data_IF_104071595698
#
_entry.id   IF_104071595698
#
_cell.length_a   1.000
_cell.length_b   1.000
_cell.length_c   1.000
_cell.angle_alpha   90.00
_cell.angle_beta   90.00
_cell.angle_gamma   90.00
#
_symmetry.space_group_name_H-M   'P 1'
#
loop_
_entity.id
_entity.type
_entity.pdbx_description
1 polymer ?
#
# COMPACT_ATOMS: atom_id res chain seq x y z
N UNK A 1 -8.71 -6.41 -13.79
CA UNK A 1 -8.11 -6.10 -12.38
C UNK A 1 -9.76 -5.13 -12.37
N UNK A 2 -9.89 -3.78 -13.19
CA UNK A 2 -11.13 -2.83 -12.85
C UNK A 2 -12.57 -3.49 -13.35
N UNK A 3 -12.80 -4.98 -13.56
CA UNK A 3 -14.30 -5.12 -14.38
C UNK A 3 -14.43 -6.99 -13.73
N UNK A 4 -15.48 -6.90 -13.04
CA UNK A 4 -15.92 -8.00 -12.74
C UNK A 4 -15.54 -9.42 -13.51
N UNK A 5 -16.00 -9.45 -14.54
CA UNK A 5 -15.60 -10.59 -15.53
C UNK A 5 -14.43 -11.25 -15.65
N UNK A 6 -13.55 -10.03 -15.70
CA UNK A 6 -11.94 -9.99 -16.09
C UNK A 6 -11.15 -10.79 -14.46
N UNK A 7 -11.80 -10.32 -13.52
CA UNK A 7 -11.34 -11.03 -12.17
C UNK A 7 -11.74 -12.33 -11.90
N UNK A 8 -12.96 -12.85 -12.50
CA UNK A 8 -13.64 -14.30 -11.93
C UNK A 8 -12.36 -14.78 -12.83
N UNK A 9 -12.52 -14.15 -13.78
CA UNK A 9 -11.28 -15.34 -15.23
C UNK A 9 -10.10 -15.81 -14.19
N UNK A 10 -9.84 -15.18 -13.51
CA UNK A 10 -8.45 -15.53 -12.53
C UNK A 10 -8.71 -16.79 -11.33
N UNK A 11 -10.28 -16.36 -11.06
CA UNK A 11 -10.58 -17.24 -9.79
C UNK A 11 -10.67 -18.51 -10.36
N UNK A 12 -11.14 -18.38 -11.58
CA UNK A 12 -11.89 -20.07 -12.57
C UNK A 12 -10.87 -20.48 -12.98
N UNK A 13 -9.41 -19.74 -13.70
CA UNK A 13 -8.47 -20.23 -14.02
C UNK A 13 -7.12 -21.16 -13.26
N UNK A 14 -7.10 -19.89 -11.75
CA UNK A 14 -6.19 -20.68 -10.53
C UNK A 14 -6.98 -21.36 -9.66
N UNK A 15 -8.11 -20.51 -8.85
CA UNK A 15 -8.25 -21.03 -7.25
C UNK A 15 -9.06 -22.14 -7.84
N UNK A 16 -10.41 -21.96 -8.74
CA UNK A 16 -10.89 -23.30 -8.79
C UNK A 16 -9.98 -24.79 -9.35
N UNK A 17 -9.32 -24.11 -10.01
CA UNK A 17 -8.89 -25.50 -10.56
C UNK A 17 -7.79 -26.06 -9.70
N UNK A 18 -7.05 -25.24 -8.92
CA UNK A 18 -6.80 -25.98 -7.78
C UNK A 18 -7.55 -26.56 -6.37
N UNK A 19 -8.57 -25.89 -6.05
CA UNK A 19 -9.84 -26.54 -5.28
C UNK A 19 -10.01 -27.95 -5.83
N UNK A 20 -9.77 -28.16 -7.31
CA UNK A 20 -10.79 -29.21 -8.08
C UNK A 20 -10.15 -30.24 -7.66
N UNK A 21 -8.76 -29.92 -7.60
CA UNK A 21 -7.54 -30.78 -7.63
C UNK A 21 -7.02 -31.38 -5.88
N UNK A 22 -7.12 -30.63 -5.27
CA UNK A 22 -6.79 -30.20 -4.00
C UNK A 22 -7.48 -30.09 -2.74
N UNK A 23 -9.40 -29.99 -2.88
CA UNK A 23 -10.04 -29.30 -1.91
C UNK A 23 -9.63 -30.06 -0.53
N UNK A 24 -9.67 -31.63 -0.84
CA UNK A 24 -8.99 -31.90 0.64
C UNK A 24 -8.07 -31.59 1.44
N UNK A 25 -7.14 -30.78 0.80
CA UNK A 25 -5.77 -30.13 1.35
C UNK A 25 -6.10 -28.52 1.70
N UNK A 26 -6.89 -28.26 1.39
CA UNK A 26 -7.49 -26.96 2.26
C UNK A 26 -7.69 -26.49 3.88
N UNK A 27 -7.48 -25.77 4.22
CA UNK A 27 -6.77 -25.36 5.54
C UNK A 27 -6.24 -26.42 6.42
N UNK A 28 -5.36 -27.35 6.08
CA UNK A 28 -4.26 -28.48 6.24
C UNK A 28 -3.09 -28.26 5.77
N UNK A 29 -2.75 -28.56 4.22
CA UNK A 29 -1.22 -28.59 3.65
C UNK A 29 -1.34 -27.23 3.35
N UNK A 30 -2.52 -26.75 2.83
CA UNK A 30 -2.97 -25.77 1.20
C UNK A 30 -3.25 -24.75 2.79
N UNK A 31 -2.49 -23.71 2.93
CA UNK A 31 -2.94 -22.71 3.85
C UNK A 31 -3.53 -21.57 3.32
N UNK A 32 -3.20 -21.14 2.12
CA UNK A 32 -3.58 -20.11 1.61
C UNK A 32 -2.95 -19.94 -0.20
N UNK A 33 -2.95 -18.76 -0.63
CA UNK A 33 -2.76 -18.46 -2.06
C UNK A 33 -1.54 -16.83 -1.09
N UNK A 34 -0.96 -17.46 -2.22
CA UNK A 34 0.31 -15.73 -2.13
C UNK A 34 0.23 -15.04 -3.56
N UNK A 35 -0.06 -13.89 -3.74
CA UNK A 35 -0.17 -12.94 -5.24
C UNK A 35 1.17 -11.99 -4.61
N UNK A 36 1.91 -12.32 -5.83
CA UNK A 36 3.02 -11.55 -5.62
C UNK A 36 3.19 -10.32 -6.86
N UNK A 37 3.09 -9.11 -6.29
CA UNK A 37 3.35 -7.90 -6.99
C UNK A 37 1.94 -7.68 -8.03
N UNK A 38 0.33 -7.94 -7.90
CA UNK A 38 -0.45 -7.70 -8.78
C UNK A 38 -0.67 -6.51 -9.78
N UNK A 39 -0.31 -6.02 -10.36
CA UNK A 39 -0.30 -4.62 -11.03
C UNK A 39 -1.02 -4.51 -12.44
N UNK A 40 -1.29 -2.47 -12.55
CA UNK A 40 -1.75 -2.62 -13.42
C UNK A 40 -1.44 -3.34 -14.65
N UNK A 41 0.05 -2.46 -14.82
CA UNK A 41 0.37 -3.31 -16.21
C UNK A 41 0.60 -2.43 -17.39
N UNK A 42 -0.07 -1.41 -17.35
CA UNK A 42 -0.28 -0.63 -18.26
C UNK A 42 0.26 0.06 -19.09
N UNK A 43 1.47 0.04 -18.79
CA UNK A 43 3.16 0.51 -19.15
C UNK A 43 3.30 -0.32 -19.64
N UNK A 44 4.62 -0.41 -20.59
CA UNK A 44 6.04 -1.62 -20.96
C UNK A 44 6.89 -1.26 -20.48
N UNK A 45 7.07 0.36 -19.84
CA UNK A 45 8.30 0.65 -19.28
C UNK A 45 8.41 0.49 -18.06
N UNK A 46 9.62 -0.20 -17.42
CA UNK A 46 9.59 -0.63 -15.93
C UNK A 46 10.08 1.25 -15.42
N UNK A 47 9.08 1.76 -15.06
CA UNK A 47 8.84 3.25 -14.83
C UNK A 47 8.31 3.52 -13.35
N UNK A 48 8.77 3.88 -12.64
CA UNK A 48 7.70 4.54 -10.98
C UNK A 48 6.96 5.98 -10.97
N UNK A 49 7.76 6.58 -12.12
CA UNK A 49 6.65 8.12 -12.45
C UNK A 49 5.36 7.91 -13.67
N UNK A 50 4.56 7.43 -13.12
CA UNK A 50 3.29 6.53 -13.48
C UNK A 50 1.93 7.61 -13.39
N UNK A 51 2.57 8.54 -12.87
CA UNK A 51 1.44 10.01 -12.79
C UNK A 51 0.56 9.93 -14.36
N UNK A 52 -1.46 10.70 -13.87
CA UNK A 52 -1.71 10.71 -14.68
C UNK A 52 -1.53 12.52 -15.54
N UNK A 53 -1.92 12.49 -16.72
CA UNK A 53 -1.28 13.52 -17.43
C UNK A 53 -0.22 13.14 -18.31
N UNK A 54 0.48 12.22 -18.82
CA UNK A 54 1.18 11.76 -19.51
C UNK A 54 0.50 11.29 -20.79
N UNK A 55 0.51 12.18 -21.82
CA UNK A 55 0.06 12.30 -23.11
C UNK A 55 -0.23 10.68 -23.58
N UNK A 56 1.11 9.62 -23.65
CA UNK A 56 0.98 8.30 -24.23
C UNK A 56 0.84 7.40 -23.12
N UNK A 57 0.51 7.48 -21.85
CA UNK A 57 0.03 6.60 -21.06
C UNK A 57 -0.69 6.07 -21.28
N UNK A 58 -1.56 4.64 -21.36
CA UNK A 58 -2.63 3.99 -21.69
C UNK A 58 -3.55 4.01 -20.12
N UNK A 59 -4.51 4.06 -20.27
CA UNK A 59 -4.88 4.34 -19.08
C UNK A 59 -6.20 2.80 -18.97
N UNK A 60 -6.08 2.63 -17.59
CA UNK A 60 -7.27 1.12 -17.26
C UNK A 60 -8.71 1.89 -17.89
N UNK A 61 -9.01 1.18 -18.66
CA UNK A 61 -10.86 1.45 -18.90
C UNK A 61 -11.47 0.33 -18.78
N UNK A 62 -12.97 0.34 -18.36
CA UNK A 62 -13.85 -0.96 -18.23
C UNK A 62 -15.25 -0.12 -18.28
N UNK A 63 -16.32 -0.92 -18.84
CA UNK A 63 -17.78 -0.67 -18.96
C UNK A 63 -18.26 0.32 -17.41
N UNK A 64 -18.07 -0.47 -16.28
CA UNK A 64 -18.08 0.10 -14.88
C UNK A 64 -17.20 1.09 -14.71
N UNK A 65 -15.91 1.34 -14.98
CA UNK A 65 -15.53 2.67 -15.13
C UNK A 65 -16.39 4.01 -15.44
N UNK A 66 -16.68 3.12 -16.80
CA UNK A 66 -17.34 4.23 -17.36
C UNK A 66 -18.87 4.83 -16.65
N UNK A 67 -19.57 3.55 -16.23
CA UNK A 67 -20.85 3.74 -15.20
C UNK A 67 -20.77 4.99 -14.37
N UNK A 68 -19.41 4.51 -13.29
CA UNK A 68 -19.40 5.33 -12.18
C UNK A 68 -18.75 6.96 -12.98
N UNK A 69 -18.26 7.08 -14.41
CA UNK A 69 -18.45 8.49 -14.59
C UNK A 69 -19.84 9.25 -15.01
N UNK A 70 -20.30 7.88 -15.46
CA UNK A 70 -21.74 8.95 -16.58
C UNK A 70 -22.73 9.31 -15.11
N UNK A 71 -22.46 8.62 -13.70
CA UNK A 71 -23.64 8.57 -12.50
C UNK A 71 -22.91 10.08 -11.68
N UNK A 72 -21.46 10.16 -12.05
CA UNK A 72 -20.84 11.46 -11.25
C UNK A 72 -21.19 12.80 -11.97
N UNK A 73 -20.60 12.71 -13.46
CA UNK A 73 -21.06 13.87 -14.55
C UNK A 73 -21.99 14.06 -15.37
N UNK A 74 -22.64 12.66 -15.53
CA UNK A 74 -23.67 12.31 -16.63
C UNK A 74 -22.96 12.15 -17.94
N UNK A 75 -23.89 12.96 -19.13
CA UNK A 75 -23.45 12.98 -20.52
C UNK A 75 -22.36 13.88 -20.76
N UNK A 76 -21.78 14.45 -19.70
CA UNK A 76 -20.19 15.62 -19.48
C UNK A 76 -18.97 15.06 -19.65
N UNK A 77 -19.08 13.99 -19.01
CA UNK A 77 -17.95 12.93 -18.52
C UNK A 77 -16.70 13.43 -19.76
N UNK A 78 -17.59 13.01 -21.02
CA UNK A 78 -16.55 12.76 -22.27
C UNK A 78 -15.69 14.03 -22.30
N UNK A 79 -16.55 15.71 -22.35
CA UNK A 79 -15.41 16.50 -22.26
C UNK A 79 -14.06 16.75 -21.28
N UNK A 80 -14.19 15.76 -20.24
CA UNK A 80 -13.25 16.10 -19.25
C UNK A 80 -12.38 14.25 -19.59
N UNK A 81 -12.83 13.48 -20.07
CA UNK A 81 -11.14 12.89 -20.43
C UNK A 81 -10.04 13.16 -21.01
N UNK A 82 -9.99 14.57 -21.78
CA UNK A 82 -9.10 14.55 -22.25
C UNK A 82 -7.91 15.05 -21.03
N UNK A 83 -8.13 15.87 -20.17
CA UNK A 83 -7.60 16.23 -18.74
C UNK A 83 -6.38 15.22 -18.43
N UNK A 84 -7.25 13.72 -18.55
CA UNK A 84 -6.16 12.89 -18.06
C UNK A 84 -4.81 12.03 -18.78
N UNK A 85 -4.87 12.91 -19.91
CA UNK A 85 -3.89 12.88 -20.48
C UNK A 85 -2.82 14.27 -21.14
N UNK A 86 -3.36 14.73 -20.84
CA UNK A 86 -2.77 16.55 -21.05
C UNK A 86 -2.32 17.61 -19.69
N UNK A 87 -1.18 17.83 -19.77
CA UNK A 87 -0.90 18.78 -18.49
C UNK A 87 -1.19 19.97 -19.38
N UNK A 88 -2.76 20.69 -19.19
CA UNK A 88 -3.09 21.43 -19.95
C UNK A 88 -3.58 23.03 -18.89
N UNK A 89 -3.75 24.01 -19.43
CA UNK A 89 -3.91 25.24 -18.79
C UNK A 89 -5.09 25.53 -18.06
N UNK A 90 -5.88 24.30 -18.69
CA UNK A 90 -7.27 24.45 -17.70
C UNK A 90 -7.44 23.63 -16.03
N UNK A 91 -6.83 24.70 -15.58
CA UNK A 91 -6.65 23.71 -14.08
C UNK A 91 -7.57 23.98 -13.14
N UNK A 92 -8.92 24.23 -13.88
CA UNK A 92 -9.92 23.80 -12.44
C UNK A 92 -10.64 22.33 -13.07
N UNK A 93 -10.41 21.62 -13.85
CA UNK A 93 -11.41 20.52 -13.82
C UNK A 93 -9.85 19.20 -13.97
N UNK A 94 -8.50 19.49 -14.40
CA UNK A 94 -8.11 19.05 -14.45
C UNK A 94 -7.47 18.14 -13.06
N UNK A 95 -7.23 18.91 -11.93
CA UNK A 95 -7.13 18.20 -10.67
C UNK A 95 -8.30 17.21 -10.04
N UNK A 96 -9.61 17.67 -10.82
CA UNK A 96 -10.72 16.56 -10.09
C UNK A 96 -10.64 15.64 -10.66
N UNK A 97 -10.82 15.44 -12.45
CA UNK A 97 -11.16 14.22 -13.32
C UNK A 97 -9.96 13.47 -12.31
N UNK A 98 -8.80 14.03 -12.38
CA UNK A 98 -7.50 12.82 -12.28
C UNK A 98 -7.60 12.44 -10.77
N UNK A 99 -8.13 13.02 -9.87
CA UNK A 99 -8.59 12.51 -8.76
C UNK A 99 -9.98 11.48 -8.99
N UNK A 100 -10.67 11.51 -9.32
CA UNK A 100 -12.00 10.89 -9.53
C UNK A 100 -11.49 9.71 -10.25
N UNK A 101 -10.84 9.94 -11.15
CA UNK A 101 -10.41 8.75 -11.97
C UNK A 101 -9.65 7.74 -10.94
N UNK A 102 -8.60 8.37 -10.71
CA UNK A 102 -7.51 7.13 -9.68
C UNK A 102 -8.85 6.69 -8.35
N UNK A 103 -9.36 7.38 -7.73
CA UNK A 103 -10.63 7.10 -7.13
C UNK A 103 -11.32 6.08 -7.49
N UNK A 104 -11.89 6.37 -8.45
CA UNK A 104 -12.77 4.83 -9.35
C UNK A 104 -12.29 3.63 -9.86
N UNK A 105 -10.70 3.94 -10.41
CA UNK A 105 -10.10 2.96 -10.38
C UNK A 105 -9.78 2.09 -9.72
N UNK A 106 -9.04 2.91 -8.48
CA UNK A 106 -8.88 1.92 -7.01
C UNK A 106 -9.64 1.38 -6.64
N UNK A 107 -11.00 2.28 -6.38
CA UNK A 107 -12.21 1.40 -6.01
C UNK A 107 -12.46 0.51 -7.02
N UNK A 108 -12.76 0.15 -8.16
CA UNK A 108 -13.01 -0.83 -9.06
C UNK A 108 -12.09 -1.93 -8.76
N UNK A 109 -10.21 -1.99 -8.53
CA UNK A 109 -9.28 -2.32 -8.25
C UNK A 109 -10.23 -3.40 -6.95
N UNK A 110 -10.31 -2.48 -5.53
CA UNK A 110 -10.81 -3.13 -4.93
C UNK A 110 -11.79 -4.21 -4.64
N UNK A 111 -12.90 -3.63 -5.27
CA UNK A 111 -14.36 -4.21 -5.71
C UNK A 111 -14.12 -5.63 -6.45
N UNK A 112 -13.03 -5.47 -7.19
CA UNK A 112 -13.73 -6.97 -8.57
C UNK A 112 -11.81 -7.92 -8.66
N UNK A 113 -10.95 -6.73 -8.14
CA UNK A 113 -9.90 -7.94 -7.84
C UNK A 113 -9.43 -8.08 -6.76
N UNK A 114 -9.38 -7.50 -5.90
CA UNK A 114 -8.65 -8.09 -4.44
C UNK A 114 -9.79 -8.47 -3.18
N UNK A 115 -10.77 -8.05 -3.49
CA UNK A 115 -11.48 -8.54 -1.96
C UNK A 115 -12.62 -9.78 -2.71
N UNK A 116 -13.02 -10.05 -4.16
CA UNK A 116 -13.53 -11.26 -4.68
C UNK A 116 -12.15 -12.50 -4.19
N UNK A 117 -11.05 -12.71 -4.39
CA UNK A 117 -10.05 -13.38 -4.40
C UNK A 117 -9.94 -13.42 -2.97
N UNK A 118 -9.94 -12.22 -1.94
CA UNK A 118 -10.28 -13.03 -0.53
C UNK A 118 -11.52 -13.43 0.27
N UNK A 119 -12.58 -12.83 -0.47
CA UNK A 119 -14.01 -13.47 -0.24
C UNK A 119 -13.89 -14.94 -0.43
N UNK A 120 -13.45 -15.37 -1.97
CA UNK A 120 -13.40 -17.08 -1.84
C UNK A 120 -12.23 -17.54 -1.15
N UNK A 121 -10.96 -16.96 -0.90
CA UNK A 121 -9.96 -18.23 0.08
C UNK A 121 -10.87 -18.18 0.98
N UNK A 122 -11.63 -17.50 2.20
CA UNK A 122 -12.45 -17.41 3.05
C UNK A 122 -13.52 -18.39 3.23
N UNK A 123 -14.42 -18.89 1.76
CA UNK A 123 -15.50 -19.70 1.66
C UNK A 123 -14.90 -20.67 1.83
N UNK A 124 -13.72 -21.07 1.40
CA UNK A 124 -12.79 -22.45 1.04
C UNK A 124 -11.74 -22.82 2.12
N UNK A 125 -12.10 -21.79 3.57
CA UNK A 125 -11.07 -22.14 4.46
C UNK A 125 -9.71 -21.95 4.11
N UNK A 126 -9.29 -21.23 3.46
CA UNK A 126 -7.75 -20.74 2.91
C UNK A 126 -7.70 -19.45 2.75
N UNK A 127 -6.35 -18.72 3.46
CA UNK A 127 -6.27 -17.38 3.41
C UNK A 127 -5.32 -16.88 1.89
N UNK A 128 -5.61 -15.27 1.49
CA UNK A 128 -5.35 -14.92 0.62
C UNK A 128 -4.49 -14.08 1.37
N UNK A 129 -3.20 -13.92 0.80
CA UNK A 129 -1.64 -13.32 1.39
C UNK A 129 -0.67 -12.83 0.28
N UNK A 130 0.08 -11.70 0.15
CA UNK A 130 1.22 -11.31 -0.83
C UNK A 130 1.53 -10.13 -0.60
N UNK A 131 1.39 -9.20 -1.71
CA UNK A 131 1.69 -7.85 -1.78
C UNK A 131 1.37 -7.18 -3.12
N UNK A 132 1.59 -5.50 -3.01
CA UNK A 132 1.36 -5.01 -4.36
C UNK A 132 2.22 -5.02 -4.96
N UNK A 133 2.77 -3.89 -6.07
CA UNK A 133 4.29 -3.16 -5.77
C UNK A 133 3.67 -1.74 -5.17
N UNK A 134 4.67 -1.09 -4.36
CA UNK A 134 4.72 0.15 -3.34
C UNK A 134 5.64 0.91 -3.45
N UNK A 135 6.60 0.20 -4.19
CA UNK A 135 8.25 0.90 -4.30
C UNK A 135 8.32 2.53 -5.11
N UNK A 136 8.64 3.31 -4.36
CA UNK A 136 9.49 4.60 -4.73
C UNK A 136 8.04 5.36 -5.18
N UNK A 137 7.08 5.34 -4.41
CA UNK A 137 5.60 6.16 -4.62
C UNK A 137 4.53 6.01 -6.17
N UNK A 138 4.97 4.31 -6.22
CA UNK A 138 4.25 3.44 -6.92
C UNK A 138 2.34 3.21 -5.83
N UNK A 139 2.63 2.87 -4.86
CA UNK A 139 1.83 2.50 -3.62
C UNK A 139 0.71 3.48 -4.00
N UNK A 140 0.85 4.70 -5.05
CA UNK A 140 -0.39 5.82 -5.12
C UNK A 140 -0.60 5.84 -6.84
N UNK A 141 0.13 4.95 -7.34
CA UNK A 141 0.11 5.45 -9.29
C UNK A 141 -0.66 4.11 -9.94
N UNK A 142 -0.79 4.09 -11.19
CA UNK A 142 -0.86 3.20 -12.50
C UNK A 142 0.72 2.45 -12.63
N UNK A 143 0.66 1.86 -13.67
CA UNK A 143 1.62 1.16 -14.25
C UNK A 143 1.73 -0.06 -13.41
N UNK A 144 3.56 0.29 -12.55
CA UNK A 144 3.72 -1.08 -11.86
C UNK A 144 2.71 -1.08 -10.45
N UNK A 145 2.31 -0.22 -10.00
CA UNK A 145 1.31 -0.10 -8.65
C UNK A 145 -0.07 -0.61 -9.03
N UNK A 146 -0.65 -0.25 -7.47
CA UNK A 146 -1.94 -0.94 -7.47
C UNK A 146 -2.80 0.46 -7.37
N UNK A 147 -2.91 1.40 -7.89
CA UNK A 147 -3.19 3.12 -7.60
C UNK A 147 -3.68 3.31 -6.46
N UNK A 148 -4.04 2.37 -5.31
CA UNK A 148 -4.08 2.90 -3.58
C UNK A 148 -3.74 1.57 -2.94
N UNK A 149 -2.40 1.72 -2.16
CA UNK A 149 -1.84 0.34 -1.59
C UNK A 149 -3.22 -0.13 -0.44
N UNK A 150 -3.82 0.57 0.54
CA UNK A 150 -4.98 0.19 1.23
C UNK A 150 -6.13 -0.54 0.94
N UNK A 151 -6.43 0.02 -0.48
CA UNK A 151 -7.61 -0.52 -1.45
C UNK A 151 -7.41 -1.93 -1.71
N UNK A 152 -5.91 -1.99 -2.57
CA UNK A 152 -5.34 -2.84 -3.30
C UNK A 152 -5.04 -4.09 -2.47
N UNK A 153 -4.94 -3.53 -0.89
CA UNK A 153 -4.79 -5.04 -0.24
C UNK A 153 -6.14 -5.36 0.58
N UNK A 154 -6.92 -4.50 0.25
CA UNK A 154 -8.50 -4.94 1.18
C UNK A 154 -9.06 -6.63 1.40
N UNK A 155 -8.56 -7.48 -0.34
CA UNK A 155 -9.50 -8.45 0.12
C UNK A 155 -8.24 -9.58 0.76
N UNK A 156 -6.99 -9.12 1.05
CA UNK A 156 -6.12 -10.22 1.60
C UNK A 156 -6.10 -10.23 3.31
N UNK A 157 -5.60 -10.94 3.59
CA UNK A 157 -6.09 -11.76 5.50
C UNK A 157 -4.56 -11.02 5.88
N UNK A 158 -3.59 -10.63 5.50
CA UNK A 158 -2.87 -10.18 6.28
C UNK A 158 -1.86 -8.76 5.22
N UNK A 159 -1.29 -7.60 5.80
CA UNK A 159 -1.01 -6.68 5.14
C UNK A 159 0.52 -7.31 4.61
N UNK A 160 0.96 -7.13 3.45
CA UNK A 160 2.38 -7.34 3.08
C UNK A 160 2.65 -6.38 2.66
N UNK A 161 3.92 -6.04 2.30
CA UNK A 161 5.20 -5.52 1.70
C UNK A 161 6.25 -6.31 1.52
N UNK A 162 7.16 -5.96 0.68
CA UNK A 162 8.59 -6.39 0.40
C UNK A 162 9.81 -5.65 0.92
N UNK A 163 10.88 -6.29 1.14
CA UNK A 163 11.74 -5.74 1.24
C UNK A 163 13.34 -6.32 0.59
N UNK A 164 13.18 -6.28 -0.39
CA UNK A 164 14.25 -6.51 -1.30
C UNK A 164 15.22 -5.69 -2.20
N UNK A 165 15.99 -6.33 -2.79
CA UNK A 165 16.65 -5.18 -4.03
C UNK A 165 17.51 -4.21 -3.40
N UNK A 166 18.35 -4.37 -2.49
CA UNK A 166 19.24 -3.58 -1.76
C UNK A 166 17.70 -1.76 -0.82
N UNK A 167 16.60 -1.95 -1.19
CA UNK A 167 15.56 -0.85 -0.67
C UNK A 167 16.11 -0.09 0.41
N UNK A 168 16.51 -1.17 1.12
CA UNK A 168 17.10 -0.97 2.78
C UNK A 168 18.32 -0.46 3.00
N UNK A 169 18.83 0.19 3.40
CA UNK A 169 20.92 -0.41 3.22
C UNK A 169 21.29 0.43 4.81
N UNK A 170 22.40 -0.02 5.55
CA UNK A 170 22.68 0.39 6.72
C UNK A 170 23.51 1.77 6.60
N UNK A 171 23.09 2.72 7.13
CA UNK A 171 23.96 4.28 7.40
C UNK A 171 23.45 4.96 6.35
N UNK A 172 22.29 4.47 5.25
CA UNK A 172 22.53 5.36 4.24
C UNK A 172 20.70 5.55 4.77
N UNK A 173 20.00 5.83 4.92
CA UNK A 173 18.89 5.73 5.16
C UNK A 173 17.91 6.85 4.04
N UNK A 174 18.12 7.43 3.72
CA UNK A 174 17.73 8.70 2.72
C UNK A 174 18.48 9.08 1.04
N UNK A 175 19.28 8.48 1.02
CA UNK A 175 20.31 8.67 -0.03
C UNK A 175 19.58 8.16 -1.07
N UNK A 176 19.49 8.83 -2.23
CA UNK A 176 19.05 8.38 -3.88
C UNK A 176 19.67 6.90 -4.03
N UNK A 177 19.37 6.08 -4.00
CA UNK A 177 20.21 4.49 -4.31
C UNK A 177 20.09 4.72 -5.94
N UNK A 178 21.20 3.98 -6.90
CA UNK A 178 21.45 4.16 -8.17
C UNK A 178 21.47 2.34 -8.74
N UNK A 179 20.11 1.64 -8.75
CA UNK A 179 20.18 0.36 -9.19
C UNK A 179 19.35 0.14 -10.38
N UNK A 180 18.79 -0.63 -10.95
CA UNK A 180 17.90 -0.58 -12.41
C UNK A 180 17.30 0.78 -12.71
N UNK A 181 16.66 1.24 -11.53
CA UNK A 181 15.71 2.25 -11.16
C UNK A 181 16.23 3.27 -10.32
N UNK A 182 16.33 4.48 -10.27
CA UNK A 182 16.78 5.64 -9.19
C UNK A 182 15.65 5.61 -8.05
N UNK A 183 16.14 4.90 -6.57
CA UNK A 183 15.22 4.47 -5.85
C UNK A 183 15.34 5.30 -4.60
N UNK A 184 14.31 5.81 -4.27
CA UNK A 184 13.96 6.83 -2.50
C UNK A 184 14.35 6.33 -1.70
N UNK A 185 15.80 6.22 -0.80
CA UNK A 185 16.30 5.98 0.44
C UNK A 185 15.11 5.73 1.13
N UNK A 186 14.47 7.04 1.61
CA UNK A 186 13.87 7.74 2.47
C UNK A 186 12.50 7.33 2.73
N UNK A 187 12.08 7.07 1.56
CA UNK A 187 10.55 6.54 1.75
C UNK A 187 10.72 4.65 1.85
N UNK A 188 11.66 3.93 1.30
CA UNK A 188 11.80 2.64 1.84
C UNK A 188 12.59 2.61 3.41
N UNK A 189 13.44 3.57 3.87
CA UNK A 189 13.49 3.51 5.61
C UNK A 189 12.09 3.96 6.21
N UNK A 190 11.65 4.84 6.37
CA UNK A 190 11.12 5.44 7.16
C UNK A 190 9.43 4.95 6.85
N UNK A 191 8.63 4.97 5.52
CA UNK A 191 7.01 4.62 5.04
C UNK A 191 7.18 3.22 5.13
N UNK A 192 7.41 2.59 3.81
CA UNK A 192 7.24 1.09 3.58
C UNK A 192 7.06 0.14 4.81
N UNK A 193 7.92 -0.15 6.04
CA UNK A 193 7.92 -0.82 7.16
C UNK A 193 6.46 -0.18 7.82
N UNK A 194 5.95 0.66 7.94
CA UNK A 194 5.30 1.82 8.66
C UNK A 194 4.00 1.84 8.09
N UNK A 195 4.28 1.37 6.45
CA UNK A 195 2.94 1.70 5.98
C UNK A 195 2.06 -0.10 5.76
N UNK A 196 2.85 -0.46 6.04
CA UNK A 196 2.34 -1.94 6.06
C UNK A 196 2.20 -2.23 7.22
N UNK A 197 2.42 -2.07 8.54
CA UNK A 197 2.21 -2.36 9.75
C UNK A 197 0.74 -1.37 9.90
N UNK A 198 0.53 -0.34 9.27
CA UNK A 198 -0.43 0.73 9.96
C UNK A 198 -1.71 -0.29 9.17
N UNK A 199 -1.80 -0.98 8.00
CA UNK A 199 -2.60 -1.43 7.42
C UNK A 199 -2.97 -2.93 8.24
N UNK A 200 -1.77 -3.18 8.83
CA UNK A 200 -2.39 -5.08 9.69
C UNK A 200 -3.05 -4.50 10.89
N UNK A 201 -2.40 -3.42 11.33
CA UNK A 201 -3.15 -2.52 12.63
C UNK A 201 -4.80 -1.95 12.43
N UNK A 202 -4.99 -1.04 11.30
CA UNK A 202 -6.04 -0.56 11.31
C UNK A 202 -7.05 -1.29 10.63
N UNK A 203 -6.91 -1.93 9.38
CA UNK A 203 -8.06 -3.06 9.06
C UNK A 203 -8.28 -4.13 9.66
N UNK A 204 -9.52 -4.21 10.15
CA UNK A 204 -10.30 -5.32 10.60
C UNK A 204 -9.50 -6.45 10.45
N UNK A 205 -9.78 -6.56 8.96
CA UNK A 205 -9.85 -8.05 8.51
C UNK A 205 -8.20 -8.77 8.47
N UNK A 206 -7.04 -7.83 8.64
CA UNK A 206 -5.64 -8.31 8.91
C UNK A 206 -5.55 -8.83 9.97
N UNK A 207 -6.51 -8.61 11.19
CA UNK A 207 -5.77 -8.95 12.63
C UNK A 207 -4.92 -8.45 13.18
N UNK A 208 -3.87 -7.31 12.88
CA UNK A 208 -2.62 -7.26 13.52
C UNK A 208 -1.55 -7.76 12.83
N UNK A 209 -1.81 -8.56 11.44
CA UNK A 209 -0.83 -9.08 10.81
C UNK A 209 -0.20 -8.51 9.52
N UNK A 210 0.95 -8.33 9.93
CA UNK A 210 1.83 -7.69 8.48
C UNK A 210 2.90 -8.60 8.44
N UNK A 211 2.76 -8.83 6.84
CA UNK A 211 3.18 -9.51 6.23
C UNK A 211 4.52 -9.02 5.43
N UNK A 212 6.13 -9.89 5.34
CA UNK A 212 7.23 -9.29 4.62
C UNK A 212 7.86 -10.12 4.12
N UNK A 213 7.67 -10.10 2.78
CA UNK A 213 8.82 -10.65 2.10
C UNK A 213 10.44 -9.77 1.57
N UNK A 214 11.12 -10.87 2.73
CA UNK A 214 12.17 -10.21 2.46
C UNK A 214 14.07 -11.22 1.97
N UNK A 215 15.29 -10.07 2.04
CA UNK A 215 16.27 -10.66 1.67
C UNK A 215 16.30 -11.34 0.15
N UNK A 216 15.46 -11.33 -0.26
CA UNK A 216 16.20 -11.18 -2.24
C UNK A 216 16.47 -10.33 -2.68
N UNK A 217 17.04 -10.53 -3.99
CA UNK A 217 17.43 -10.10 -5.01
C UNK A 217 19.08 -9.06 -4.06
N UNK A 218 19.16 -9.33 -2.90
CA UNK A 218 20.67 -8.51 -2.64
C UNK A 218 22.09 -9.00 -2.93
N UNK A 219 21.77 -9.92 -3.68
CA UNK A 219 23.46 -11.02 -4.22
C UNK A 219 23.98 -11.76 -3.12
N UNK A 220 24.38 -12.93 -4.08
CA UNK A 220 25.28 -13.74 -3.20
C UNK A 220 26.01 -12.83 -1.74
N UNK A 221 26.54 -11.74 -2.15
CA UNK A 221 27.47 -11.27 -0.63
C UNK A 221 26.15 -10.76 0.54
N UNK A 222 25.29 -11.16 -0.22
CA UNK A 222 24.41 -10.71 1.60
C UNK A 222 24.32 -11.60 2.80
N UNK A 223 24.97 -11.46 3.54
CA UNK A 223 25.36 -12.61 4.59
C UNK A 223 24.21 -12.47 5.80
N UNK A 224 24.26 -13.20 6.56
CA UNK A 224 23.62 -13.35 7.89
C UNK A 224 23.77 -11.89 8.84
N UNK A 225 24.70 -11.76 8.86
CA UNK A 225 24.84 -10.12 9.44
C UNK A 225 23.96 -8.70 8.97
N UNK A 226 23.62 -8.56 7.08
CA UNK A 226 22.78 -7.64 6.60
C UNK A 226 21.48 -8.47 6.91
N UNK A 227 20.80 -9.51 6.86
CA UNK A 227 20.15 -10.18 7.26
C UNK A 227 19.52 -10.21 8.48
N UNK A 228 20.31 -9.90 9.60
CA UNK A 228 20.15 -9.35 10.78
C UNK A 228 19.72 -8.38 10.68
N UNK A 229 20.43 -7.20 10.51
CA UNK A 229 19.95 -5.76 10.43
C UNK A 229 18.60 -5.20 9.49
N UNK A 230 18.32 -6.24 8.85
CA UNK A 230 16.80 -6.15 7.43
C UNK A 230 15.93 -6.27 8.49
N UNK A 231 16.25 -7.87 9.55
CA UNK A 231 14.85 -8.45 9.69
C UNK A 231 14.83 -7.41 11.17
N UNK A 232 15.77 -6.96 11.56
CA UNK A 232 15.28 -5.93 13.30
C UNK A 232 15.19 -4.86 12.66
N UNK A 233 15.07 -3.94 11.21
CA UNK A 233 14.68 -2.89 10.89
C UNK A 233 13.27 -3.22 10.68
N UNK A 234 12.89 -4.34 9.97
CA UNK A 234 11.02 -4.13 9.72
C UNK A 234 10.26 -4.89 10.83
N UNK A 235 10.60 -5.24 11.49
CA UNK A 235 10.50 -5.85 12.94
C UNK A 235 9.91 -4.52 13.67
N UNK A 236 11.23 -3.68 13.97
CA UNK A 236 10.88 -2.31 15.07
C UNK A 236 9.77 -1.37 14.01
N UNK A 237 9.92 -1.84 12.89
CA UNK A 237 8.41 -1.27 12.10
C UNK A 237 6.98 -1.50 11.90
N UNK A 238 6.86 -3.08 12.76
CA UNK A 238 5.51 -3.83 13.02
C UNK A 238 5.36 -4.92 12.28
N UNK A 239 6.42 -5.60 11.44
CA UNK A 239 6.56 -6.62 10.28
C UNK A 239 6.20 -7.84 11.55
N UNK A 240 5.37 -9.10 11.40
CA UNK A 240 5.37 -9.67 12.65
C UNK A 240 4.67 -11.62 11.93
N UNK A 241 5.09 -11.32 10.28
CA UNK A 241 4.99 -12.26 9.68
C UNK A 241 6.04 -12.03 8.29
N UNK A 242 6.90 -13.09 8.70
CA UNK A 242 8.08 -13.11 7.41
C UNK A 242 7.97 -14.58 6.34
N UNK A 243 8.27 -14.15 5.60
CA UNK A 243 8.19 -14.72 4.07
C UNK A 243 10.14 -14.79 3.72
N UNK A 244 10.70 -15.44 4.01
CA UNK A 244 12.62 -15.60 3.39
C UNK A 244 12.36 -15.77 1.97
N UNK A 245 13.24 -14.69 0.93
CA UNK A 245 13.47 -15.25 -0.19
C UNK A 245 14.75 -15.19 -0.32
N UNK A 246 15.24 -16.79 -1.21
CA UNK A 246 14.65 -18.13 -1.21
C UNK A 246 15.35 -19.25 -1.00
N UNK A 247 14.44 -20.52 -1.11
CA UNK A 247 15.00 -21.63 -0.91
C UNK A 247 14.63 -22.11 -2.57
N UNK A 248 15.41 -21.83 -3.61
CA UNK A 248 15.47 -22.87 -5.06
C UNK A 248 15.86 -23.88 -5.06
N UNK A 249 15.37 -24.60 -6.24
CA UNK A 249 15.32 -26.03 -6.79
C UNK A 249 16.27 -25.92 -8.09
N UNK A 250 16.60 -25.09 -8.06
CA UNK A 250 17.44 -24.67 -9.74
C UNK A 250 18.93 -25.70 -9.25
N UNK A 251 19.64 -25.39 -10.09
CA UNK A 251 21.14 -26.19 -10.06
C UNK A 251 22.04 -25.17 -9.46
N UNK A 252 23.11 -25.09 -8.70
CA UNK A 252 23.77 -23.91 -7.90
C UNK A 252 25.47 -23.91 -9.27
N UNK A 253 25.53 -22.46 -9.12
CA UNK A 253 24.91 -21.36 -8.91
C UNK A 253 23.52 -20.97 -9.55
N UNK A 254 22.26 -20.95 -8.99
CA UNK A 254 21.46 -19.83 -9.58
C UNK A 254 21.67 -18.56 -9.20
N UNK A 255 21.30 -18.08 -10.46
CA UNK A 255 21.64 -16.38 -10.74
C UNK A 255 20.22 -15.73 -10.32
N UNK A 256 19.05 -16.42 -10.36
CA UNK A 256 17.52 -15.53 -10.21
C UNK A 256 17.68 -15.59 -8.66
N UNK A 257 17.39 -13.63 -8.60
CA UNK A 257 17.65 -13.27 -7.33
C UNK A 257 17.93 -13.61 -6.19
N UNK A 258 19.33 -14.15 -6.02
CA UNK A 258 20.08 -14.50 -5.11
C UNK A 258 20.00 -13.05 -3.96
N UNK A 259 20.09 -14.17 -2.36
CA UNK A 259 20.68 -15.12 -2.01
C UNK A 259 19.83 -16.83 -1.75
N UNK A 260 20.10 -17.38 -2.33
CA UNK A 260 19.59 -18.78 -1.89
C UNK A 260 20.09 -19.21 -0.51
N UNK A 261 19.15 -19.48 0.36
CA UNK A 261 19.67 -19.42 1.92
C UNK A 261 20.54 -21.05 1.90
N UNK A 262 19.69 -22.53 1.03
CA UNK A 262 20.35 -23.59 1.34
C UNK A 262 21.31 -23.72 0.18
N UNK A 263 21.16 -23.37 -0.96
CA UNK A 263 21.97 -23.57 -2.39
C UNK A 263 22.51 -24.94 -2.57
N UNK A 264 21.56 -26.00 -2.19
CA UNK A 264 21.70 -27.56 -2.28
C UNK A 264 22.96 -28.07 -1.48
N UNK A 265 23.21 -26.82 -0.46
CA UNK A 265 24.00 -27.44 0.83
C UNK A 265 25.69 -26.34 0.34
N UNK A 266 25.48 -25.51 -0.67
CA UNK A 266 26.71 -24.85 -1.19
C UNK A 266 27.28 -23.97 -0.25
N UNK A 267 25.73 -23.24 0.46
CA UNK A 267 25.69 -21.40 1.13
C UNK A 267 26.60 -22.08 2.34
N UNK A 268 27.63 -21.52 2.77
CA UNK A 268 28.48 -21.35 4.47
C UNK A 268 27.65 -20.88 4.99
N UNK A 269 26.86 -20.34 5.26
CA UNK A 269 26.22 -19.48 6.39
C UNK A 269 24.66 -20.06 6.90
N UNK A 270 24.27 -21.14 5.95
CA UNK A 270 22.80 -22.08 6.06
C UNK A 270 22.83 -22.01 7.70
N UNK A 271 23.64 -22.76 8.63
CA UNK A 271 23.28 -22.94 10.07
C UNK A 271 22.83 -21.09 10.69
N UNK A 272 23.84 -20.50 10.74
CA UNK A 272 23.86 -19.66 10.90
C UNK A 272 22.55 -18.57 10.71
N UNK A 273 21.89 -18.64 9.46
CA UNK A 273 20.37 -17.96 8.78
C UNK A 273 19.47 -18.77 9.80
N UNK A 274 19.86 -20.24 9.87
CA UNK A 274 18.51 -20.99 10.94
C UNK A 274 18.46 -20.29 11.98
N UNK A 275 19.56 -20.14 12.54
CA UNK A 275 19.26 -19.36 14.13
C UNK A 275 18.70 -17.97 13.71
N UNK A 276 18.80 -17.35 12.82
CA UNK A 276 18.64 -15.96 12.78
C UNK A 276 17.15 -16.25 12.21
N UNK A 277 16.65 -17.29 12.02
CA UNK A 277 15.11 -17.68 11.49
C UNK A 277 14.42 -18.06 12.77
N UNK A 278 15.33 -18.77 13.71
CA UNK A 278 14.81 -18.91 15.23
C UNK A 278 14.72 -17.60 16.14
N UNK A 279 15.74 -16.49 15.96
CA UNK A 279 14.71 -15.39 16.50
C UNK A 279 14.28 -14.61 15.73
N UNK A 280 13.82 -14.66 14.36
CA UNK A 280 12.56 -13.82 13.94
C UNK A 280 11.69 -14.49 14.41
N UNK A 281 10.90 -16.11 14.64
CA UNK A 281 9.95 -16.39 14.48
C UNK A 281 9.77 -16.02 16.66
N UNK A 282 10.85 -16.10 17.21
CA UNK A 282 10.81 -15.55 18.71
C UNK A 282 9.92 -14.00 18.79
N UNK A 283 10.88 -13.19 17.83
CA UNK A 283 10.25 -11.72 18.14
C UNK A 283 8.61 -11.81 17.19
N UNK A 284 8.15 -12.38 16.32
CA UNK A 284 7.14 -12.51 15.49
C UNK A 284 6.43 -13.14 16.61
N UNK A 285 6.38 -13.94 17.21
CA UNK A 285 5.40 -14.43 18.16
C UNK A 285 4.81 -13.40 19.01
N UNK A 286 6.27 -12.86 19.84
CA UNK A 286 5.84 -11.78 20.57
C UNK A 286 4.96 -10.39 19.90
N UNK A 287 5.15 -10.29 18.79
CA UNK A 287 4.48 -9.06 17.99
C UNK A 287 2.71 -9.79 17.66
N UNK A 288 2.67 -10.45 17.84
CA UNK A 288 1.45 -11.17 17.41
C UNK A 288 0.54 -11.29 18.67
N UNK A 289 -0.94 -11.30 17.79
CA UNK A 289 -2.53 -10.87 19.29
C UNK A 289 -2.36 -9.72 20.31
N UNK A 290 -1.51 -8.80 20.11
CA UNK A 290 -1.73 -7.54 20.60
C UNK A 290 -1.97 -6.69 19.96
N UNK A 291 -2.30 -5.51 20.48
CA UNK A 291 -2.67 -3.86 19.96
C UNK A 291 -1.69 -2.98 19.92
N UNK A 292 -1.26 -2.48 18.52
CA UNK A 292 -0.36 -1.52 18.68
C UNK A 292 -0.61 -0.01 19.48
N UNK A 293 0.58 0.07 19.63
CA UNK A 293 0.03 1.99 20.91
C UNK A 293 0.89 3.03 20.27
N UNK A 294 0.31 3.60 18.70
CA UNK A 294 0.43 4.61 18.59
C UNK A 294 -0.42 5.93 19.10
N UNK A 295 0.28 7.38 19.40
CA UNK A 295 -0.39 8.50 20.02
C UNK A 295 -0.95 9.70 18.49
N UNK A 296 -0.47 8.76 17.09
CA UNK A 296 -0.63 10.11 15.90
C UNK A 296 -0.67 9.42 14.74
N UNK A 297 -2.04 9.98 14.10
CA UNK A 297 -2.46 9.58 12.85
C UNK A 297 -1.61 10.54 11.89
N UNK A 298 -1.11 9.68 10.54
CA UNK A 298 -0.52 10.48 9.59
C UNK A 298 -1.03 9.95 8.40
N UNK A 299 -1.68 11.26 7.80
CA UNK A 299 -2.33 11.11 6.81
C UNK A 299 -1.95 10.20 5.26
N UNK A 300 -1.99 9.45 4.68
CA UNK A 300 -1.79 8.77 3.79
C UNK A 300 -1.90 9.54 2.37
N UNK A 301 -0.67 9.91 1.65
CA UNK A 301 -0.54 10.84 0.53
C UNK A 301 -1.29 10.47 -0.46
N UNK A 302 -1.71 9.50 -0.79
CA UNK A 302 -1.84 8.81 -2.43
C UNK A 302 -2.85 9.67 -2.88
N UNK A 303 -3.62 10.11 -1.65
CA UNK A 303 -4.82 10.26 -2.69
C UNK A 303 -4.94 11.92 -3.00
N UNK A 304 -3.50 12.23 -2.16
CA UNK A 304 -2.96 14.21 -2.78
C UNK A 304 -2.02 13.79 -3.96
N UNK A 305 -1.07 12.62 -4.41
CA UNK A 305 -0.89 12.51 -5.59
C UNK A 305 -1.41 12.33 -6.49
N UNK A 306 -2.57 12.02 -6.86
CA UNK A 306 -3.89 12.31 -7.97
C UNK A 306 -3.33 13.74 -7.75
N UNK A 307 -3.97 14.46 -7.64
CA UNK A 307 -4.79 16.02 -7.75
C UNK A 307 -3.22 17.18 -8.14
N UNK A 308 -2.39 16.83 -7.23
CA UNK A 308 -1.39 17.90 -7.70
C UNK A 308 0.23 18.15 -6.94
N UNK A 309 0.47 18.64 -6.67
CA UNK A 309 1.89 19.21 -5.74
C UNK A 309 1.09 18.39 -4.14
N UNK A 310 1.90 18.06 -3.33
CA UNK A 310 1.86 17.50 -2.26
C UNK A 310 3.59 17.24 -1.55
N UNK A 311 3.41 17.39 -0.35
CA UNK A 311 4.35 17.00 0.22
C UNK A 311 4.07 15.19 0.56
N UNK A 312 5.64 14.63 -0.21
CA UNK A 312 5.55 12.78 0.48
C UNK A 312 5.60 12.69 1.64
N UNK A 313 4.90 11.81 2.15
CA UNK A 313 4.22 11.16 3.35
C UNK A 313 5.66 10.78 4.49
N UNK A 314 6.63 10.28 3.65
CA UNK A 314 7.84 9.91 3.95
C UNK A 314 8.86 10.95 5.00
N UNK A 315 8.58 12.69 4.28
CA UNK A 315 9.13 13.52 5.44
C UNK A 315 8.52 14.13 6.46
N UNK A 316 7.22 13.82 6.68
CA UNK A 316 6.79 13.82 8.40
C UNK A 316 7.08 12.35 8.79
N UNK A 317 7.36 11.39 8.20
CA UNK A 317 7.34 9.99 8.91
C UNK A 317 8.79 9.66 9.41
N UNK A 318 9.76 10.40 8.36
CA UNK A 318 10.81 10.56 9.46
C UNK A 318 11.13 11.11 10.43
N UNK A 319 10.80 12.68 10.66
CA UNK A 319 10.81 13.75 11.62
C UNK A 319 10.04 13.16 13.09
N UNK A 320 8.67 11.99 12.73
CA UNK A 320 8.41 11.33 13.93
C UNK A 320 9.10 10.09 14.31
N UNK A 321 9.57 9.17 13.28
CA UNK A 321 10.46 8.78 14.01
C UNK A 321 12.00 9.00 14.49
N UNK A 322 12.41 9.99 13.77
CA UNK A 322 13.61 10.29 14.59
C UNK A 322 13.79 11.41 15.74
N UNK A 323 12.23 11.45 16.10
CA UNK A 323 11.73 12.25 17.71
C UNK A 323 11.40 11.17 18.26
N UNK A 324 11.03 9.55 18.11
CA UNK A 324 10.57 8.30 19.09
C UNK A 324 9.24 8.72 19.10
N UNK A 325 8.20 9.35 17.81
CA UNK A 325 6.80 9.73 18.48
C UNK A 325 6.07 8.55 17.70
N UNK A 326 5.39 7.36 18.11
CA UNK A 326 5.14 6.43 17.55
C UNK A 326 3.68 6.85 16.80
N UNK A 327 3.35 6.71 15.62
CA UNK A 327 2.23 6.77 14.73
C UNK A 327 1.93 5.69 13.90
N UNK A 328 0.79 5.65 12.85
CA UNK A 328 0.19 4.66 12.30
C UNK A 328 -0.06 5.72 11.14
N UNK A 329 -0.03 5.09 9.47
CA UNK A 329 -0.34 5.87 8.55
C UNK A 329 -1.99 5.81 8.02
N UNK A 330 -2.54 6.29 8.01
CA UNK A 330 -3.93 6.30 7.41
C UNK A 330 -4.63 7.11 6.58
N UNK A 331 -4.86 5.72 5.76
CA UNK A 331 -5.95 6.64 4.58
C UNK A 331 -7.56 7.21 4.43
N UNK A 332 -7.66 8.38 3.63
CA UNK A 332 -8.96 8.68 3.74
C UNK A 332 -10.27 8.10 4.01
N UNK A 333 -10.11 6.85 3.77
CA UNK A 333 -11.06 5.72 3.68
C UNK A 333 -11.17 5.25 5.17
N UNK A 334 -10.51 4.83 5.52
CA UNK A 334 -10.38 4.88 7.11
C UNK A 334 -10.98 5.99 7.80
N UNK A 335 -11.04 7.41 7.35
CA UNK A 335 -11.44 8.62 8.33
C UNK A 335 -12.89 8.77 7.80
N UNK A 336 -13.09 8.72 6.68
CA UNK A 336 -14.01 9.17 6.07
C UNK A 336 -15.43 7.88 6.08
N UNK A 337 -15.17 6.52 6.22
CA UNK A 337 -16.04 5.33 6.61
C UNK A 337 -15.38 4.86 7.54
N UNK A 338 -15.41 5.21 8.91
CA UNK A 338 -14.99 4.54 9.97
C UNK A 338 -15.78 3.31 10.41
N UNK A 339 -16.82 3.25 10.08
CA UNK A 339 -17.58 1.87 10.15
C UNK A 339 -17.35 0.15 9.70
N UNK A 340 -15.96 1.10 8.35
CA UNK A 340 -15.51 -0.21 7.66
C UNK A 340 -14.15 -0.67 8.46
N UNK A 341 -13.92 0.02 9.76
CA UNK A 341 -12.77 -0.07 10.02
C UNK A 341 -12.27 0.09 11.84
N UNK A 342 -14.17 -0.24 12.44
CA UNK A 342 -14.26 0.16 13.89
C UNK A 342 -13.61 0.66 14.25
N UNK A 343 -13.74 2.22 13.89
CA UNK A 343 -13.66 3.63 13.81
C UNK A 343 -15.21 4.30 14.65
N UNK A 344 -14.41 5.07 15.09
CA UNK A 344 -14.90 6.04 15.99
C UNK A 344 -13.90 7.49 16.59
N UNK A 345 -14.78 8.60 17.20
CA UNK A 345 -14.43 9.41 17.68
C UNK A 345 -14.99 9.61 19.04
N UNK A 346 -14.32 9.51 20.04
CA UNK A 346 -14.80 9.41 21.19
C UNK A 346 -13.46 10.25 22.54
N UNK A 347 -13.74 10.97 23.32
CA UNK A 347 -13.29 11.40 24.34
C UNK A 347 -11.63 12.49 23.90
N UNK A 348 -12.11 13.23 22.52
CA UNK A 348 -11.38 14.12 22.16
C UNK A 348 -10.24 13.20 21.72
N UNK A 349 -10.15 12.05 20.94
CA UNK A 349 -9.40 10.82 20.09
C UNK A 349 -10.33 10.13 19.67
N UNK A 350 -9.15 10.43 17.65
CA UNK A 350 -9.74 9.68 16.76
C UNK A 350 -9.37 7.80 16.78
N UNK A 351 -10.09 6.75 17.05
CA UNK A 351 -9.96 5.69 17.07
C UNK A 351 -10.30 4.68 15.78
N UNK A 352 -9.43 4.22 15.26
CA UNK A 352 -9.36 3.03 14.58
C UNK A 352 -8.86 1.89 14.55
N UNK A 353 -9.69 0.63 14.54
CA UNK A 353 -9.33 -0.78 15.41
C UNK A 353 -8.85 -0.92 16.56
N UNK A 354 -9.25 -0.24 17.52
CA UNK A 354 -9.00 -0.29 18.64
C UNK A 354 -7.60 0.39 19.08
N UNK A 355 -6.86 1.56 17.69
CA UNK A 355 -5.85 2.17 18.05
C UNK A 355 -6.51 3.81 18.24
N UNK A 356 -5.71 4.50 19.63
CA UNK A 356 -6.43 5.92 19.79
C UNK A 356 -5.58 6.71 19.53
N UNK A 357 -5.62 7.42 18.24
CA UNK A 357 -4.66 8.76 18.19
C UNK A 357 -5.35 10.26 18.79
N UNK A 358 -4.31 10.78 19.12
CA UNK A 358 -4.22 12.43 20.05
C UNK A 358 -4.35 12.99 19.03
N UNK A 359 -3.82 12.94 18.30
CA UNK A 359 -3.35 14.00 16.61
C UNK A 359 -4.10 13.38 15.49
N UNK A 360 -4.19 14.28 14.56
CA UNK A 360 -4.03 14.05 12.85
C UNK A 360 -2.79 14.73 12.17
N UNK A 361 -1.62 14.47 11.42
CA UNK A 361 -1.19 14.86 10.74
C UNK A 361 -1.87 15.25 9.36
N UNK A 362 -1.49 16.25 8.44
CA UNK A 362 -1.52 15.99 7.42
C UNK A 362 -1.16 16.23 6.58
N UNK A 363 -0.02 15.86 5.83
CA UNK A 363 1.26 16.35 5.12
C UNK A 363 0.76 17.70 3.87
N UNK A 364 1.23 18.82 3.61
CA UNK A 364 0.61 19.49 2.93
C UNK A 364 0.57 19.04 1.64
N UNK A 365 -0.83 19.08 0.88
CA UNK A 365 -1.50 18.75 -0.45
C UNK A 365 -1.97 20.08 -0.46
N UNK A 366 -2.03 20.18 -2.14
CA UNK A 366 -2.47 21.58 -2.73
C UNK A 366 -3.85 21.53 -2.70
N UNK A 367 -4.44 20.14 -3.12
CA UNK A 367 -5.86 19.89 -3.37
C UNK A 367 -6.08 18.61 -2.41
N UNK A 368 -7.20 18.84 -1.60
CA UNK A 368 -7.75 18.09 -1.05
C UNK A 368 -9.37 17.77 -1.37
N UNK A 369 -10.09 16.20 -0.91
CA UNK A 369 -11.14 16.09 -1.23
C UNK A 369 -12.62 16.77 -0.32
N UNK A 370 -13.49 16.91 -0.77
CA UNK A 370 -14.55 17.42 0.16
C UNK A 370 -15.00 16.80 0.88
N UNK A 371 -15.04 15.18 0.79
CA UNK A 371 -15.26 14.28 2.13
C UNK A 371 -14.24 14.60 3.13
N UNK A 372 -13.30 14.36 2.84
CA UNK A 372 -11.68 14.39 3.76
C UNK A 372 -11.99 16.26 4.24
N UNK A 373 -12.24 16.85 3.71
CA UNK A 373 -12.37 18.71 4.05
C UNK A 373 -13.69 18.46 5.34
N UNK A 374 -14.72 17.63 5.15
CA UNK A 374 -16.02 17.71 5.66
C UNK A 374 -15.38 16.47 6.94
N UNK A 375 -14.88 15.86 6.86
CA UNK A 375 -14.28 15.02 8.06
C UNK A 375 -13.55 15.96 9.24
N UNK A 376 -12.13 16.25 8.42
CA UNK A 376 -11.85 17.27 9.35
C UNK A 376 -12.38 18.55 9.91
N UNK A 377 -13.61 18.57 9.75
CA UNK A 377 -14.42 19.94 10.08
C UNK A 377 -15.18 19.52 11.23
N UNK A 378 -15.40 18.00 11.11
CA UNK A 378 -16.08 17.80 11.98
C UNK A 378 -15.41 17.01 13.60
N UNK A 379 -13.86 17.20 13.24
CA UNK A 379 -13.24 16.83 14.49
C UNK A 379 -12.73 17.84 15.42
N UNK A 380 -13.93 18.20 16.47
CA UNK A 380 -13.90 18.86 17.32
C UNK A 380 -12.85 19.50 18.44
N UNK A 381 -12.37 18.34 18.71
CA UNK A 381 -11.36 17.82 20.01
C UNK A 381 -10.56 17.20 19.90
N UNK A 382 -9.94 16.93 18.25
CA UNK A 382 -8.64 16.16 17.91
C UNK A 382 -8.41 17.33 17.00
N UNK A 383 -7.21 17.54 17.68
CA UNK A 383 -6.17 18.43 16.94
C UNK A 383 -5.74 18.16 15.35
N UNK A 384 -5.85 18.90 14.75
CA UNK A 384 -5.57 18.67 12.95
C UNK A 384 -4.17 19.41 12.75
N UNK A 385 -3.25 18.87 12.52
CA UNK A 385 -2.14 19.66 12.31
C UNK A 385 -1.27 19.86 10.65
N UNK A 386 -1.74 20.66 10.09
CA UNK A 386 -0.73 20.77 8.99
C UNK A 386 0.26 21.21 8.43
N UNK A 387 0.58 20.06 8.44
CA UNK A 387 2.30 20.22 7.60
C UNK A 387 2.74 20.52 6.54
N UNK A 388 3.38 21.99 6.98
CA UNK A 388 4.25 23.16 5.72
C UNK A 388 3.43 23.92 5.64
N UNK A 389 1.88 23.56 4.86
CA UNK A 389 0.54 24.68 4.84
C UNK A 389 -0.65 24.10 5.07
N UNK A 390 -1.79 24.57 5.24
CA UNK A 390 -2.84 24.35 4.90
C UNK A 390 -3.03 23.92 3.31
N UNK A 391 -4.15 23.24 2.76
CA UNK A 391 -4.68 23.25 1.60
C UNK A 391 -4.95 24.11 1.41
N UNK A 392 -4.52 24.62 -0.41
CA UNK A 392 -5.16 25.39 -1.27
C UNK A 392 -6.77 25.55 -1.52
N UNK A 393 -7.13 24.22 -1.67
CA UNK A 393 -8.16 23.99 -2.33
C UNK A 393 -9.58 22.75 -2.05
N UNK A 394 -10.52 22.82 -2.13
CA UNK A 394 -11.35 21.63 -1.88
C UNK A 394 -11.68 21.68 -3.41
N UNK A 395 -11.52 19.98 -3.69
CA UNK A 395 -12.18 19.48 -4.84
C UNK A 395 -13.88 19.19 -4.54
N UNK A 396 -14.64 19.21 -5.42
CA UNK A 396 -15.96 19.70 -5.48
C UNK A 396 -16.79 17.84 -5.74
N UNK A 397 -17.96 17.36 -4.92
CA UNK A 397 -18.71 16.13 -5.47
C UNK A 397 -19.25 16.42 -6.50
N UNK A 398 -19.57 17.85 -7.09
CA UNK A 398 -20.87 17.90 -8.72
C UNK A 398 -20.11 19.35 -8.71
N UNK A 399 -19.99 19.40 -10.05
CA UNK A 399 -19.58 20.98 -11.15
C UNK A 399 -18.52 21.56 -10.81
N UNK A 400 -17.23 21.04 -10.50
CA UNK A 400 -16.57 21.69 -11.02
C UNK A 400 -15.89 23.12 -10.55
N UNK A 401 -16.87 23.71 -9.44
CA UNK A 401 -16.55 24.77 -9.01
C UNK A 401 -15.85 24.82 -7.81
N UNK A 402 -14.65 25.68 -7.39
CA UNK A 402 -14.13 25.09 -6.27
C UNK A 402 -14.70 26.07 -5.15
N UNK A 403 -15.18 25.25 -3.93
CA UNK A 403 -15.51 26.14 -2.93
C UNK A 403 -14.22 26.96 -2.39
N UNK A 404 -13.81 27.81 -2.96
CA UNK A 404 -13.13 28.68 -1.87
C UNK A 404 -14.07 28.88 -1.13
N UNK A 405 -14.31 28.90 0.32
CA UNK A 405 -14.29 29.21 1.19
C UNK A 405 -15.09 28.31 2.43
N UNK A 406 -13.99 28.38 3.08
CA UNK A 406 -13.35 27.44 4.30
C UNK A 406 -12.55 27.56 5.13
N UNK A 407 -12.46 28.65 6.21
CA UNK A 407 -10.87 29.03 6.88
C UNK A 407 -10.61 27.76 7.92
N UNK A 408 -9.90 27.04 6.92
CA UNK A 408 -8.90 25.93 7.28
C UNK A 408 -8.00 26.19 8.88
#
# INVERSE_FOLDING_TARGET
MIDQVSAYTQLEGVYEAHYAHYADEFGKTIAGFFSDEPQFGNIKEQCFDTKLGKKKMPLPWSDELEQMFVQKYKEQYVKYLPFLFSDSCEQNFCPQIRYDYMDFVSTLYERNFSRPIGEWCEAHGVEYIGHVVEDNGVHSRLGLGAAHYFRAMAGQHMAGIDVIGGQIVYGAPVQTRKGMVESDGEFFHYVLGKMGASAGHLDPKKKGRTMCELFGAYGWGFGVRNMKYLLDHVLVKGVNHLVPHAFSMAAYPDFDCPPHFYAGGNHPQFSWFAQLMKYGNRMCELFNGGTHAASVAVLYDGEADWAGEHMPMQKVCRVMTEHQIEFDIVCMDMLTRPEDYNGSIRDGRLCINGVEFEALLVPYAKYVPKRFASFVLSLKEVPVYWIGAAPEHVLCDVDGRFEKDGTW
#
